data_IF_783255590404
#
_entry.id   IF_783255590404
#
_cell.length_a   1.000
_cell.length_b   1.000
_cell.length_c   1.000
_cell.angle_alpha   90.00
_cell.angle_beta   90.00
_cell.angle_gamma   90.00
#
_symmetry.space_group_name_H-M   'P 1'
#
loop_
_entity.id
_entity.type
_entity.pdbx_description
1 polymer ?
#
# COMPACT_ATOMS: atom_id res chain seq x y z
N UNK A 1 1.87 12.34 23.74
CA UNK A 1 3.25 11.56 23.06
C UNK A 1 3.13 10.24 22.52
N UNK A 2 3.73 9.41 21.54
CA UNK A 2 3.04 7.99 21.46
C UNK A 2 3.35 7.22 22.66
N UNK A 3 2.18 6.13 22.90
CA UNK A 3 2.91 4.94 23.54
C UNK A 3 3.63 3.52 23.19
N UNK A 4 3.93 2.98 24.05
CA UNK A 4 4.65 1.43 23.45
C UNK A 4 3.52 0.09 23.34
N UNK A 5 3.23 -0.34 22.79
CA UNK A 5 2.94 -1.26 22.54
C UNK A 5 3.13 -2.64 22.20
N UNK A 6 2.52 -3.60 22.61
CA UNK A 6 3.26 -5.08 22.32
C UNK A 6 3.44 -5.57 21.16
N UNK A 7 1.96 -5.59 20.82
CA UNK A 7 0.92 -5.94 19.69
C UNK A 7 0.83 -4.52 18.91
N UNK A 8 1.32 -4.87 17.56
CA UNK A 8 1.09 -3.77 16.72
C UNK A 8 0.46 -4.21 15.05
N UNK A 9 0.17 -5.47 15.33
CA UNK A 9 -0.74 -5.70 14.12
C UNK A 9 -1.98 -5.33 13.62
N UNK A 10 -2.12 -5.37 12.54
CA UNK A 10 -3.80 -4.88 12.09
C UNK A 10 -4.09 -5.15 10.73
N UNK A 11 -5.49 -5.47 11.20
CA UNK A 11 -6.18 -6.65 9.73
C UNK A 11 -5.99 -5.47 8.19
N UNK A 12 -5.46 -6.47 7.65
CA UNK A 12 -5.35 -5.76 6.25
C UNK A 12 -3.95 -5.21 5.71
N UNK A 13 -2.97 -5.38 6.92
CA UNK A 13 -1.89 -4.38 6.58
C UNK A 13 -0.69 -5.50 7.16
N UNK A 14 0.57 -5.19 6.37
CA UNK A 14 1.95 -6.12 6.81
C UNK A 14 2.91 -5.18 8.18
N UNK A 15 3.46 -5.19 8.85
CA UNK A 15 4.11 -4.58 9.48
C UNK A 15 5.63 -5.40 8.59
N UNK A 16 5.80 -3.97 8.23
CA UNK A 16 7.66 -4.19 7.06
C UNK A 16 8.66 -3.65 8.06
N UNK A 17 8.55 -2.50 9.24
CA UNK A 17 9.76 -1.95 10.08
C UNK A 17 9.58 -1.60 11.06
N UNK A 18 9.85 -2.10 12.40
CA UNK A 18 9.46 -1.88 13.91
C UNK A 18 10.55 -1.32 14.48
N UNK A 19 10.82 0.09 14.85
CA UNK A 19 11.88 1.06 15.34
C UNK A 19 11.33 1.58 16.73
N UNK A 20 11.49 1.33 17.93
CA UNK A 20 11.49 1.46 18.79
C UNK A 20 9.98 2.07 18.52
N UNK A 21 8.87 3.44 18.71
CA UNK A 21 7.69 3.85 18.97
C UNK A 21 7.49 3.90 16.90
N UNK A 22 8.57 4.06 16.32
CA UNK A 22 8.12 4.07 14.92
C UNK A 22 7.42 2.06 14.02
N UNK A 23 7.08 2.74 13.56
CA UNK A 23 6.14 1.69 12.82
C UNK A 23 5.81 1.16 11.83
N UNK A 24 5.89 1.01 10.42
CA UNK A 24 6.07 0.95 9.11
C UNK A 24 5.26 0.09 8.69
N UNK A 25 4.04 0.24 7.58
CA UNK A 25 2.88 -0.78 7.29
C UNK A 25 3.03 -0.83 5.52
N UNK A 26 2.64 -1.84 5.31
CA UNK A 26 2.86 -1.95 3.88
C UNK A 26 1.13 -2.86 3.56
N UNK A 27 0.39 -2.24 2.50
CA UNK A 27 -1.15 -2.83 2.17
C UNK A 27 -1.44 -2.80 0.59
N UNK A 28 -2.24 -3.74 0.26
CA UNK A 28 -2.68 -3.69 -0.92
C UNK A 28 -3.90 -2.72 -1.23
N UNK A 29 -3.95 -1.48 -2.23
CA UNK A 29 -4.36 -0.42 -2.40
C UNK A 29 -6.58 -0.93 -2.85
N UNK A 30 -5.69 -1.68 -3.61
CA UNK A 30 -7.02 -2.61 -4.20
C UNK A 30 -7.83 -2.96 -2.51
N UNK A 31 -7.77 -3.75 -2.03
CA UNK A 31 -8.03 -4.24 -0.95
C UNK A 31 -8.80 -3.34 0.14
N UNK A 32 -7.54 -2.73 0.68
CA UNK A 32 -7.50 -1.36 1.69
C UNK A 32 -7.26 -0.28 1.43
N UNK A 33 -8.16 0.93 1.98
CA UNK A 33 -7.46 2.17 1.28
C UNK A 33 -6.68 2.83 2.52
N UNK A 34 -5.82 3.57 2.12
CA UNK A 34 -5.05 4.39 3.66
C UNK A 34 -5.28 5.01 4.24
N UNK A 35 -7.24 5.56 3.94
CA UNK A 35 -7.90 6.29 4.87
C UNK A 35 -8.70 4.88 6.31
N UNK A 36 -9.11 4.21 5.80
CA UNK A 36 -9.24 3.28 6.49
C UNK A 36 -8.53 2.58 7.27
N UNK A 37 -7.00 2.55 6.80
CA UNK A 37 -6.14 1.65 7.87
C UNK A 37 -5.58 2.73 8.72
N UNK A 38 -5.60 4.25 8.15
CA UNK A 38 -5.46 5.47 9.36
C UNK A 38 -6.71 5.20 10.14
N UNK A 39 -7.18 5.12 9.99
CA UNK A 39 -8.99 5.05 10.84
C UNK A 39 -8.58 3.53 11.61
N UNK A 40 -7.98 2.52 11.29
CA UNK A 40 -8.20 1.50 12.21
C UNK A 40 -6.93 1.61 13.25
N UNK A 41 -5.72 2.26 13.14
CA UNK A 41 -4.37 2.43 13.42
C UNK A 41 -4.61 3.83 14.90
N UNK A 42 -5.59 4.63 13.86
CA UNK A 42 -5.73 5.98 15.14
C UNK A 42 -7.33 5.06 16.23
N UNK A 43 -8.22 4.05 15.84
CA UNK A 43 -8.68 3.97 16.55
C UNK A 43 -8.10 2.79 18.09
N UNK A 44 -7.03 2.50 17.54
CA UNK A 44 -5.86 1.49 18.20
C UNK A 44 -5.02 1.81 18.87
N UNK A 45 -4.59 2.73 18.94
CA UNK A 45 -2.95 3.50 19.01
C UNK A 45 -2.61 4.93 19.19
N UNK A 46 -2.04 5.22 20.02
CA UNK A 46 -1.59 6.58 20.46
C UNK A 46 -0.81 7.26 19.38
N UNK A 47 -1.52 7.77 18.04
CA UNK A 47 -0.13 8.40 17.13
C UNK A 47 -0.11 9.27 17.12
N UNK A 48 1.51 10.42 16.95
CA UNK A 48 2.07 11.28 17.87
C UNK A 48 2.39 12.28 16.04
N UNK A 49 2.36 10.95 15.02
CA UNK A 49 2.48 11.44 13.17
C UNK A 49 2.82 10.40 12.40
N UNK A 50 1.80 10.93 11.64
CA UNK A 50 1.66 9.15 10.39
C UNK A 50 2.37 10.79 9.16
N UNK A 51 2.84 9.83 7.88
CA UNK A 51 2.70 9.95 6.82
C UNK A 51 2.13 8.67 5.88
N UNK A 52 1.91 9.16 4.72
CA UNK A 52 2.07 7.99 4.05
C UNK A 52 2.50 8.42 2.35
N UNK A 53 3.14 7.43 1.79
CA UNK A 53 3.89 6.76 0.71
C UNK A 53 3.28 6.48 -0.08
N UNK A 54 3.62 6.55 -1.27
CA UNK A 54 3.21 5.41 -2.40
C UNK A 54 4.19 5.07 -3.04
N UNK A 55 4.53 3.85 -3.50
CA UNK A 55 5.71 2.98 -4.25
C UNK A 55 5.86 4.16 -5.10
N UNK A 56 7.65 3.95 -5.30
CA UNK A 56 8.59 4.68 -6.37
C UNK A 56 7.87 4.77 -7.81
N UNK A 57 8.40 4.84 -8.65
CA UNK A 57 7.87 5.01 -10.03
C UNK A 57 8.07 3.55 -10.54
N UNK A 58 9.50 3.46 -10.28
CA UNK A 58 10.35 2.30 -10.56
C UNK A 58 9.44 1.11 -10.37
N UNK A 59 9.50 1.01 -8.89
CA UNK A 59 8.69 0.07 -8.16
C UNK A 59 7.22 -0.69 -9.33
N UNK A 60 6.42 1.03 -9.30
CA UNK A 60 5.05 0.44 -10.21
C UNK A 60 5.54 -0.13 -11.65
N UNK A 61 6.65 0.64 -11.96
CA UNK A 61 7.23 0.13 -13.57
C UNK A 61 7.36 -1.21 -13.79
N UNK A 62 8.10 -1.78 -12.75
CA UNK A 62 8.37 -2.93 -12.49
C UNK A 62 7.38 -3.95 -12.17
N UNK A 63 6.60 -3.76 -11.65
CA UNK A 63 5.30 -4.49 -11.86
C UNK A 63 4.33 -4.65 -12.98
N UNK A 64 4.24 -3.32 -13.78
CA UNK A 64 4.19 -3.32 -14.94
C UNK A 64 4.33 -4.53 -16.25
N UNK A 65 5.70 -4.21 -16.13
CA UNK A 65 6.35 -5.41 -16.60
C UNK A 65 6.26 -7.04 -16.34
N UNK A 66 6.34 -7.12 -14.61
CA UNK A 66 5.97 -8.17 -14.00
C UNK A 66 4.75 -9.03 -14.36
N UNK A 67 3.77 -8.05 -14.18
CA UNK A 67 2.24 -8.73 -14.28
C UNK A 67 1.86 -8.33 -15.86
N UNK A 68 2.55 -8.34 -16.63
CA UNK A 68 2.01 -7.96 -18.27
C UNK A 68 0.40 -6.61 -18.62
N UNK A 69 0.62 -5.86 -17.49
CA UNK A 69 -0.52 -5.47 -17.10
C UNK A 69 -1.26 -3.95 -18.93
N UNK A 70 -0.04 -4.46 -19.69
CA UNK A 70 -0.23 -3.72 -20.72
C UNK A 70 0.29 -4.38 -22.06
N UNK A 71 -0.46 -5.57 -21.51
CA UNK A 71 -0.34 -6.72 -23.34
C UNK A 71 -1.82 -6.85 -23.77
N UNK A 72 -2.72 -6.08 -23.58
CA UNK A 72 -3.78 -5.51 -24.39
C UNK A 72 -3.56 -4.94 -25.70
N UNK A 73 -3.01 -6.32 -26.91
CA UNK A 73 -2.94 -5.52 -28.08
C UNK A 73 -4.63 -5.21 -27.92
N UNK A 74 -4.69 -3.63 -29.04
CA UNK A 74 -6.07 -3.31 -29.30
C UNK A 74 -6.14 -4.52 -30.28
N UNK A 75 -7.68 -5.30 -30.63
CA UNK A 75 -8.01 -5.52 -31.80
C UNK A 75 -7.69 -3.81 -33.10
N UNK A 76 -6.65 -4.65 -33.74
CA UNK A 76 -6.82 -3.93 -35.18
C UNK A 76 -7.79 -4.75 -35.85
N UNK A 77 -8.40 -3.84 -36.41
CA UNK A 77 -10.11 -4.33 -36.76
C UNK A 77 -9.62 -4.55 -38.07
N UNK A 78 -9.45 -5.64 -38.76
CA UNK A 78 -9.03 -5.91 -40.08
C UNK A 78 -9.99 -5.16 -40.84
N UNK A 79 -8.67 -5.11 -41.95
CA UNK A 79 -9.43 -4.02 -42.99
C UNK A 79 -10.49 -4.85 -43.63
N UNK A 80 -11.39 -3.95 -44.67
CA UNK A 80 -11.41 -3.96 -45.92
C UNK A 80 -11.49 -2.32 -46.88
N UNK A 81 -11.43 -2.62 -48.31
CA UNK A 81 -11.38 -2.00 -48.68
C UNK A 81 -12.36 -1.09 -49.52
#
# INVERSE_FOLDING_TARGET
>A
LAEHYADVTVEGAEVVTRHDLRVTYQFERKELSASELIGRLSARYRIQDLSVREPEIEATIRRIYEERLLDRKPAVGTMAD
#
